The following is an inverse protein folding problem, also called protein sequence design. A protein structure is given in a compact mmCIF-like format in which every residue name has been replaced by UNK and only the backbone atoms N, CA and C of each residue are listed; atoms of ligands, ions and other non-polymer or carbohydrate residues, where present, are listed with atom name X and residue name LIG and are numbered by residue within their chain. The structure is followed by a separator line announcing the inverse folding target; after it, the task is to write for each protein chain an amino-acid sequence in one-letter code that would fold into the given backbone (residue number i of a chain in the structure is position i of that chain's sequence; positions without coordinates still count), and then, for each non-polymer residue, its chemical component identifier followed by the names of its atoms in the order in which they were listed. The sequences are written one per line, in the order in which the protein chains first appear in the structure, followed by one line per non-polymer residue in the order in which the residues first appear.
data_IF_209089816571
#
_entry.id   IF_209089816571
#
_cell.length_a   1.000
_cell.length_b   1.000
_cell.length_c   1.000
_cell.angle_alpha   90.00
_cell.angle_beta   90.00
_cell.angle_gamma   90.00
#
_symmetry.space_group_name_H-M   'P 1'
#
loop_
_entity.id
_entity.type
_entity.pdbx_description
1 polymer ?
#
# COMPACT_ATOMS: atom_id res chain seq x y z
N UNK A 1 38.04 22.12 2.07
CA UNK A 1 36.96 22.96 2.19
C UNK A 1 37.71 24.80 1.38
N UNK A 2 37.21 24.98 0.98
CA UNK A 2 36.93 26.44 0.52
C UNK A 2 36.12 27.35 1.04
N UNK A 3 36.98 28.61 1.61
CA UNK A 3 36.12 29.88 2.38
C UNK A 3 36.78 30.62 1.61
N UNK A 4 35.74 31.42 0.91
CA UNK A 4 35.84 32.67 0.11
C UNK A 4 34.78 33.54 0.65
N UNK A 5 34.80 34.62 0.19
CA UNK A 5 34.29 35.86 0.39
C UNK A 5 33.65 36.60 -0.58
N UNK A 6 32.06 36.58 -0.74
CA UNK A 6 30.90 36.74 -1.64
C UNK A 6 30.16 37.81 -1.50
N UNK A 7 30.27 38.56 -2.81
CA UNK A 7 29.12 39.63 -2.50
C UNK A 7 27.37 38.96 -2.21
N UNK A 8 27.10 39.48 -1.24
CA UNK A 8 25.90 39.19 -0.63
C UNK A 8 23.96 39.24 -1.89
N UNK A 9 25.29 39.85 -3.19
CA UNK A 9 24.10 40.47 -4.26
C UNK A 9 24.10 39.09 -5.21
N UNK A 10 25.38 38.27 -4.94
CA UNK A 10 26.15 37.21 -5.93
C UNK A 10 25.22 35.67 -5.28
N UNK A 11 24.63 35.49 -4.09
CA UNK A 11 23.89 34.39 -3.19
C UNK A 11 22.33 34.71 -3.86
N UNK A 12 22.31 33.45 -4.15
CA UNK A 12 20.81 33.03 -4.43
C UNK A 12 20.00 31.77 -3.50
N UNK A 13 19.39 32.38 -2.95
CA UNK A 13 18.34 31.67 -2.16
C UNK A 13 17.91 30.23 -3.29
N UNK A 14 18.15 29.39 -2.59
CA UNK A 14 17.46 27.91 -3.29
C UNK A 14 16.22 27.70 -2.94
N UNK A 15 14.87 27.47 -4.48
CA UNK A 15 13.98 27.42 -4.19
C UNK A 15 12.98 26.29 -3.68
N UNK A 16 14.12 25.55 -3.77
CA UNK A 16 13.65 24.07 -3.04
C UNK A 16 13.95 24.08 -1.92
N UNK A 17 14.32 24.77 -0.86
CA UNK A 17 15.15 24.05 0.22
C UNK A 17 13.56 24.34 1.28
N UNK A 18 13.19 22.83 1.48
CA UNK A 18 12.02 22.63 2.14
C UNK A 18 12.02 22.86 3.96
N UNK A 19 12.15 24.00 4.52
CA UNK A 19 12.53 24.31 5.84
C UNK A 19 11.53 25.29 5.82
N UNK A 20 11.03 25.42 6.87
CA UNK A 20 9.71 26.18 7.37
C UNK A 20 11.08 27.79 6.91
N UNK A 21 10.22 28.93 6.38
CA UNK A 21 11.36 29.94 6.44
C UNK A 21 10.45 31.12 7.74
N UNK A 22 11.55 31.36 8.53
CA UNK A 22 10.96 32.28 9.67
C UNK A 22 11.41 33.40 9.17
N UNK A 23 10.07 34.42 9.73
CA UNK A 23 9.77 35.56 9.51
C UNK A 23 10.49 35.88 11.16
N UNK A 24 10.45 37.79 10.47
CA UNK A 24 11.04 38.61 11.90
C UNK A 24 9.28 38.61 12.43
N UNK A 25 10.38 38.81 14.04
CA UNK A 25 9.06 38.50 15.04
C UNK A 25 8.73 36.73 15.72
N UNK A 26 9.24 35.65 14.95
CA UNK A 26 9.59 34.48 15.76
C UNK A 26 10.31 34.32 16.35
N UNK A 27 10.35 33.91 17.48
CA UNK A 27 10.79 33.62 18.56
C UNK A 27 12.59 33.09 17.98
N UNK A 28 12.62 31.90 17.40
CA UNK A 28 13.71 31.89 16.76
C UNK A 28 14.78 32.44 16.04
N UNK A 29 13.92 33.13 15.02
CA UNK A 29 14.36 34.00 14.02
C UNK A 29 15.17 35.38 14.78
N UNK A 30 14.45 36.10 16.08
CA UNK A 30 14.99 36.79 16.75
C UNK A 30 16.37 36.51 17.31
N UNK A 31 16.11 35.26 18.36
CA UNK A 31 17.47 34.32 18.88
C UNK A 31 18.50 34.36 17.61
N UNK A 32 18.38 34.00 16.15
CA UNK A 32 19.51 33.66 15.57
C UNK A 32 20.02 35.32 15.14
N UNK A 33 19.20 35.79 15.00
CA UNK A 33 19.37 37.30 14.88
C UNK A 33 20.46 37.91 15.81
N UNK A 34 19.49 37.81 17.14
CA UNK A 34 20.61 38.70 18.01
C UNK A 34 22.33 38.08 18.55
N UNK A 35 22.38 36.18 18.43
CA UNK A 35 23.24 36.12 17.71
C UNK A 35 24.33 36.27 17.19
N UNK A 36 23.83 36.46 15.92
CA UNK A 36 24.73 37.20 15.31
C UNK A 36 25.08 38.74 14.72
N UNK A 37 24.10 39.45 15.97
CA UNK A 37 24.66 40.59 16.02
C UNK A 37 26.07 40.60 17.26
N UNK A 38 25.24 39.93 18.00
CA UNK A 38 26.53 39.91 19.49
C UNK A 38 27.59 39.46 18.76
N UNK A 39 27.81 37.77 18.36
CA UNK A 39 28.82 37.40 17.96
C UNK A 39 29.71 37.47 16.49
N UNK A 40 28.67 37.89 15.62
CA UNK A 40 28.96 38.14 14.38
C UNK A 40 29.07 36.37 13.65
N UNK A 41 29.36 36.25 12.12
CA UNK A 41 29.05 35.20 11.52
C UNK A 41 30.41 34.06 12.04
N UNK A 42 29.79 32.98 13.05
CA UNK A 42 30.43 31.86 13.34
C UNK A 42 30.91 30.81 12.58
N UNK A 43 29.81 30.76 11.53
CA UNK A 43 29.88 29.67 10.32
C UNK A 43 29.33 29.87 9.10
N UNK A 44 30.21 29.82 8.39
CA UNK A 44 30.44 30.58 6.80
C UNK A 44 28.84 29.86 6.14
N UNK A 45 28.40 30.69 5.15
CA UNK A 45 27.22 29.46 4.86
C UNK A 45 27.56 29.23 3.60
N UNK A 46 27.36 28.03 3.02
CA UNK A 46 27.39 26.93 2.23
C UNK A 46 27.20 27.31 0.62
N UNK A 47 27.38 27.84 -0.27
CA UNK A 47 27.20 28.32 -1.19
C UNK A 47 28.20 27.36 -2.97
N UNK A 48 27.16 27.68 -3.77
CA UNK A 48 27.40 26.05 -4.88
C UNK A 48 27.67 27.63 -5.85
N UNK A 49 29.26 27.52 -6.17
CA UNK A 49 29.78 28.12 -7.09
C UNK A 49 28.80 28.14 -8.48
N UNK A 50 28.51 26.49 -9.11
CA UNK A 50 28.11 25.97 -10.29
C UNK A 50 26.33 26.84 -10.48
N UNK A 51 25.64 26.54 -9.80
CA UNK A 51 24.91 26.76 -9.54
C UNK A 51 23.91 28.84 -9.06
N UNK A 52 24.64 29.57 -8.66
CA UNK A 52 24.88 30.23 -7.48
C UNK A 52 24.07 30.24 -6.58
N UNK A 53 23.52 29.18 -6.07
CA UNK A 53 22.32 28.82 -4.97
C UNK A 53 22.99 28.74 -3.52
N UNK A 54 22.45 29.31 -2.81
CA UNK A 54 22.63 28.82 -1.27
C UNK A 54 22.13 27.42 -0.96
N UNK A 55 23.15 26.31 -0.32
CA UNK A 55 22.44 25.37 0.00
C UNK A 55 22.36 25.27 1.26
N UNK A 56 23.22 25.69 2.43
CA UNK A 56 23.18 25.95 3.84
C UNK A 56 23.33 27.31 4.42
N UNK A 57 22.09 27.27 5.30
CA UNK A 57 22.38 28.81 6.18
C UNK A 57 21.17 29.79 5.32
N UNK A 58 20.09 29.70 4.88
CA UNK A 58 19.24 30.71 4.21
C UNK A 58 18.88 31.60 5.65
N UNK A 59 18.33 31.55 6.50
CA UNK A 59 17.69 31.99 7.72
C UNK A 59 18.86 32.75 7.99
N UNK A 60 20.40 32.48 8.34
CA UNK A 60 21.39 33.56 8.32
C UNK A 60 21.29 34.44 7.15
N UNK A 61 21.33 34.42 5.76
CA UNK A 61 21.42 35.16 4.74
C UNK A 61 20.44 35.88 4.88
N UNK A 62 19.30 35.81 5.19
CA UNK A 62 18.29 36.62 5.26
C UNK A 62 18.48 37.50 6.53
N UNK A 63 19.01 37.58 7.96
CA UNK A 63 19.17 37.55 8.84
C UNK A 63 20.26 38.93 8.51
N UNK A 64 21.34 38.50 7.56
CA UNK A 64 22.44 39.34 7.28
C UNK A 64 22.27 40.34 6.37
N UNK A 65 21.36 39.82 4.91
CA UNK A 65 20.33 41.26 3.90
C UNK A 65 19.55 42.22 4.92
N UNK A 66 19.10 42.13 6.20
CA UNK A 66 18.23 42.97 7.20
C UNK A 66 19.58 43.75 7.76
N UNK A 67 20.80 43.10 8.04
CA UNK A 67 21.36 43.95 8.67
C UNK A 67 22.27 44.68 8.22
N UNK A 68 22.38 45.01 6.84
CA UNK A 68 22.95 45.60 5.57
C UNK A 68 24.47 45.52 4.95
N UNK A 69 24.77 43.63 5.49
CA UNK A 69 25.76 43.06 5.19
C UNK A 69 26.10 43.17 3.35
N UNK A 70 26.93 43.49 2.56
CA UNK A 70 27.60 43.77 1.51
C UNK A 70 28.36 42.56 1.26
N UNK A 71 29.20 41.80 1.99
CA UNK A 71 29.70 40.78 1.48
C UNK A 71 29.62 39.66 3.00
N UNK A 72 29.82 37.99 2.60
CA UNK A 72 30.09 37.29 3.37
C UNK A 72 30.66 36.14 2.87
N UNK A 73 31.66 35.15 4.11
CA UNK A 73 32.39 34.53 4.09
C UNK A 73 31.48 32.94 3.82
N UNK A 74 31.78 32.40 2.26
CA UNK A 74 30.97 31.22 2.56
C UNK A 74 32.34 29.99 2.05
N UNK A 75 31.48 28.97 2.26
CA UNK A 75 32.39 27.21 2.12
C UNK A 75 31.71 26.97 0.61
N UNK A 76 32.49 26.97 -0.25
CA UNK A 76 32.23 27.01 -1.84
C UNK A 76 32.15 25.48 -1.79
N UNK A 77 31.11 25.11 -2.78
CA UNK A 77 30.91 23.79 -3.25
C UNK A 77 30.67 24.02 -4.48
N UNK A 78 31.19 23.19 -5.41
CA UNK A 78 31.24 22.79 -7.20
C UNK A 78 30.16 21.80 -7.80
N UNK A 79 29.03 21.78 -7.05
CA UNK A 79 28.27 20.17 -7.31
C UNK A 79 27.27 20.25 -8.27
N UNK A 80 26.38 19.16 -9.09
CA UNK A 80 25.66 18.99 -10.04
C UNK A 80 24.32 19.53 -9.04
N UNK A 81 23.01 19.61 -9.75
CA UNK A 81 22.10 19.86 -8.99
C UNK A 81 21.57 18.98 -8.13
N UNK A 82 21.27 17.30 -8.52
CA UNK A 82 21.15 16.52 -7.59
C UNK A 82 21.95 15.98 -6.10
N UNK A 83 23.13 16.48 -6.49
CA UNK A 83 24.14 16.75 -5.40
C UNK A 83 23.97 17.79 -4.53
N UNK A 84 23.85 18.93 -4.82
CA UNK A 84 23.26 20.09 -4.22
C UNK A 84 22.07 19.98 -3.52
N UNK A 85 21.22 19.37 -4.12
CA UNK A 85 20.07 19.26 -3.42
C UNK A 85 19.92 18.34 -2.09
N UNK A 86 20.63 17.27 -2.61
CA UNK A 86 21.05 16.28 -1.33
C UNK A 86 22.01 16.74 -0.46
N UNK A 87 22.94 17.44 -0.51
CA UNK A 87 23.24 18.37 0.43
C UNK A 87 22.41 19.74 1.38
N UNK A 88 21.93 20.15 0.47
CA UNK A 88 20.79 20.95 1.29
C UNK A 88 19.69 20.06 2.05
N UNK A 89 19.75 18.73 1.97
CA UNK A 89 18.88 18.01 2.69
C UNK A 89 19.83 18.12 3.90
N UNK A 90 20.86 17.17 4.08
CA UNK A 90 22.02 16.43 5.08
C UNK A 90 22.12 17.55 5.68
N UNK A 91 22.82 18.43 5.11
CA UNK A 91 23.22 20.13 6.25
C UNK A 91 21.67 20.56 7.30
N UNK A 92 20.58 20.25 6.54
CA UNK A 92 19.24 20.92 7.30
C UNK A 92 18.63 19.54 8.26
N UNK A 93 19.18 18.58 8.16
CA UNK A 93 18.43 17.34 9.20
C UNK A 93 18.60 17.53 10.39
N UNK A 94 19.76 17.73 10.69
CA UNK A 94 19.98 17.97 12.22
C UNK A 94 19.44 19.33 13.19
N UNK A 95 18.57 20.40 12.85
CA UNK A 95 18.03 21.23 13.19
C UNK A 95 17.09 21.74 12.40
N UNK A 96 15.40 22.11 13.10
CA UNK A 96 14.86 22.88 12.52
C UNK A 96 13.61 22.50 12.50
N UNK A 97 12.21 23.20 11.84
CA UNK A 97 11.19 22.44 11.04
C UNK A 97 11.02 22.32 10.15
N UNK A 98 10.56 21.34 9.55
CA UNK A 98 10.39 20.45 7.77
C UNK A 98 9.23 21.41 7.46
N UNK A 99 9.04 22.42 6.11
CA UNK A 99 7.90 22.25 5.68
C UNK A 99 7.83 20.64 4.92
N UNK A 100 6.77 19.77 5.26
CA UNK A 100 6.86 18.20 5.18
C UNK A 100 6.36 18.52 3.80
N UNK A 101 5.44 18.82 2.78
CA UNK A 101 5.22 18.84 1.52
C UNK A 101 6.61 18.88 0.59
N UNK A 102 7.15 19.90 0.99
CA UNK A 102 8.52 20.41 -0.26
C UNK A 102 8.98 19.47 0.30
N UNK A 103 8.99 18.96 1.57
CA UNK A 103 10.48 18.03 1.97
C UNK A 103 10.21 16.70 0.90
N UNK A 104 8.91 16.47 0.70
CA UNK A 104 8.43 15.07 0.27
C UNK A 104 8.54 15.16 -1.50
N UNK A 105 8.71 16.20 -1.65
CA UNK A 105 8.27 17.18 -3.71
C UNK A 105 9.58 16.87 -4.10
N UNK A 106 11.00 17.19 -2.86
CA UNK A 106 11.77 17.28 -3.29
C UNK A 106 13.00 15.47 -3.20
N UNK A 107 12.39 14.86 -2.10
CA UNK A 107 12.52 13.30 -2.04
C UNK A 107 12.31 12.62 -3.02
N UNK A 108 11.08 12.97 -3.57
CA UNK A 108 10.74 11.85 -4.76
C UNK A 108 11.06 12.69 -6.11
N UNK A 109 11.76 13.70 -6.34
CA UNK A 109 12.55 14.48 -6.90
C UNK A 109 13.73 13.47 -7.31
N UNK A 110 14.25 12.86 -6.12
CA UNK A 110 16.30 12.82 -6.08
C UNK A 110 15.42 11.16 -6.29
N UNK A 111 14.45 10.42 -5.75
CA UNK A 111 14.01 9.03 -5.98
C UNK A 111 14.13 8.45 -7.34
N UNK A 112 14.85 9.04 -8.46
CA UNK A 112 15.17 8.03 -9.81
C UNK A 112 15.69 6.43 -10.03
N UNK A 113 16.08 6.21 -8.56
CA UNK A 113 16.72 4.84 -8.66
C UNK A 113 18.20 4.77 -9.19
N UNK A 114 18.52 6.21 -9.78
CA UNK A 114 19.82 6.21 -10.13
C UNK A 114 21.03 6.45 -8.79
N UNK A 115 20.49 7.28 -7.82
CA UNK A 115 20.93 8.19 -6.88
C UNK A 115 20.56 7.80 -5.52
N UNK A 116 21.61 7.46 -4.56
CA UNK A 116 22.05 7.14 -3.40
C UNK A 116 21.38 8.09 -2.73
N UNK A 117 20.14 7.54 -2.00
CA UNK A 117 19.23 8.11 -0.86
C UNK A 117 19.78 8.49 0.55
N UNK A 118 20.80 7.11 0.61
CA UNK A 118 21.62 7.73 1.85
C UNK A 118 22.35 8.80 2.12
N UNK A 119 22.78 9.76 0.91
CA UNK A 119 23.39 10.51 1.21
C UNK A 119 22.62 12.30 1.61
N UNK A 120 21.11 12.02 1.74
CA UNK A 120 20.42 13.10 2.05
C UNK A 120 20.07 13.20 3.45
N UNK A 121 21.12 12.03 4.47
CA UNK A 121 20.90 11.48 5.44
C UNK A 121 19.29 11.19 6.13
N UNK A 122 18.34 11.01 4.90
CA UNK A 122 17.40 10.30 5.57
C UNK A 122 17.45 8.58 5.40
N UNK A 123 16.86 8.07 6.01
CA UNK A 123 16.58 6.52 5.53
C UNK A 123 15.76 5.92 4.81
N UNK A 124 15.62 4.73 4.12
CA UNK A 124 14.56 4.20 3.54
C UNK A 124 13.04 4.05 4.09
N UNK A 125 13.18 4.17 5.66
CA UNK A 125 12.01 4.17 6.50
C UNK A 125 11.62 5.48 6.56
N UNK A 126 12.14 6.61 6.75
CA UNK A 126 12.15 7.70 7.14
C UNK A 126 11.61 8.18 5.95
N UNK A 127 11.98 8.28 3.99
CA UNK A 127 11.30 8.34 3.11
C UNK A 127 10.25 7.75 2.83
N UNK A 128 9.87 6.28 2.90
CA UNK A 128 8.38 5.74 3.34
C UNK A 128 7.57 6.15 4.34
N UNK A 129 7.94 6.45 5.42
CA UNK A 129 6.64 7.22 6.07
C UNK A 129 6.30 8.63 5.97
N UNK A 130 7.74 9.52 5.24
CA UNK A 130 7.11 10.45 4.67
C UNK A 130 5.64 10.64 3.61
N UNK A 131 6.75 9.57 2.71
CA UNK A 131 5.39 9.34 1.17
C UNK A 131 4.48 8.60 1.55
N UNK A 132 4.35 8.24 2.97
CA UNK A 132 2.65 7.54 3.36
C UNK A 132 1.84 8.49 4.00
N UNK A 133 2.51 9.47 4.65
CA UNK A 133 1.93 10.28 5.48
C UNK A 133 1.43 11.28 4.40
N UNK A 134 1.54 11.68 3.25
CA UNK A 134 0.86 12.31 2.16
C UNK A 134 -0.27 11.81 1.03
N UNK A 135 0.45 10.11 1.14
CA UNK A 135 -0.14 9.36 0.14
C UNK A 135 -2.00 9.81 0.19
N UNK A 136 -2.69 10.22 -0.68
CA UNK A 136 -4.00 10.60 -0.40
C UNK A 136 -4.40 9.87 -1.24
N UNK A 137 -5.34 8.42 0.29
CA UNK A 137 -6.37 7.54 -1.35
C UNK A 137 -6.70 7.67 -2.33
N UNK A 138 -6.87 6.99 -3.16
CA UNK A 138 -7.25 6.98 -4.55
C UNK A 138 -9.06 6.69 -4.13
N UNK A 139 -9.83 7.28 -4.77
CA UNK A 139 -11.32 7.03 -5.21
C UNK A 139 -11.56 6.55 -5.80
N UNK A 140 -11.93 5.23 -6.00
CA UNK A 140 -12.45 4.44 -6.80
C UNK A 140 -13.61 5.03 -7.79
N UNK A 141 -13.90 4.13 -8.90
CA UNK A 141 -15.25 4.23 -9.34
C UNK A 141 -16.52 4.15 -8.64
N UNK A 142 -16.18 2.89 -8.42
CA UNK A 142 -17.28 2.17 -7.42
C UNK A 142 -17.48 2.37 -6.21
N UNK A 143 -18.04 1.86 -5.48
CA UNK A 143 -18.00 1.50 -3.71
C UNK A 143 -16.94 0.68 -3.38
N UNK A 144 -16.31 0.68 -2.27
CA UNK A 144 -15.02 -0.53 -2.10
C UNK A 144 -15.31 -1.45 -1.42
N UNK A 145 -16.65 -1.95 -1.02
CA UNK A 145 -16.97 -3.22 -1.11
C UNK A 145 -17.64 -3.36 -1.86
N UNK A 146 -18.12 -3.14 -3.35
CA UNK A 146 -19.02 -3.40 -4.24
C UNK A 146 -18.61 -4.81 -4.63
N UNK A 147 -19.14 -5.98 -5.15
CA UNK A 147 -18.89 -7.09 -5.30
C UNK A 147 -19.29 -7.38 -6.39
N UNK A 148 -19.14 -7.37 -8.04
CA UNK A 148 -19.79 -7.91 -9.06
C UNK A 148 -20.08 -9.48 -9.21
N UNK A 149 -21.46 -9.42 -9.44
CA UNK A 149 -21.99 -10.81 -10.07
C UNK A 149 -20.68 -11.89 -10.77
N UNK A 150 -20.13 -12.60 -10.81
CA UNK A 150 -20.44 -13.56 -11.84
C UNK A 150 -20.34 -14.84 -12.51
N UNK A 151 -21.49 -14.98 -13.09
CA UNK A 151 -22.06 -15.98 -13.65
C UNK A 151 -21.51 -17.34 -14.71
N UNK A 152 -20.00 -16.56 -15.19
CA UNK A 152 -19.49 -17.69 -16.19
C UNK A 152 -17.78 -17.29 -15.77
N UNK A 153 -16.96 -18.27 -15.93
CA UNK A 153 -15.49 -18.49 -15.52
C UNK A 153 -14.93 -18.00 -16.96
N UNK A 154 -14.47 -16.72 -16.75
CA UNK A 154 -13.28 -16.69 -18.16
C UNK A 154 -12.03 -17.09 -17.00
N UNK A 155 -11.24 -16.61 -16.32
CA UNK A 155 -10.28 -17.62 -15.76
C UNK A 155 -10.43 -18.98 -15.46
N UNK A 156 -9.04 -19.61 -15.57
CA UNK A 156 -8.56 -20.45 -15.47
C UNK A 156 -7.40 -20.93 -14.92
N UNK A 157 -7.65 -21.88 -14.05
CA UNK A 157 -6.05 -22.35 -13.09
C UNK A 157 -4.76 -22.08 -13.79
N UNK A 158 -4.53 -21.59 -13.54
CA UNK A 158 -2.85 -21.29 -14.10
C UNK A 158 -2.84 -20.22 -14.55
N UNK A 159 -3.73 -19.38 -14.62
CA UNK A 159 -3.85 -18.07 -15.38
C UNK A 159 -2.97 -17.07 -14.20
N UNK A 160 -2.05 -16.14 -14.83
CA UNK A 160 -1.41 -15.66 -14.22
C UNK A 160 -1.50 -14.26 -14.53
N UNK A 161 -2.32 -12.92 -13.97
CA UNK A 161 -2.75 -11.89 -14.19
C UNK A 161 -2.10 -10.65 -13.69
N UNK A 162 -1.53 -9.59 -14.64
CA UNK A 162 -1.47 -8.31 -14.43
C UNK A 162 -2.37 -7.04 -14.27
N UNK A 163 -2.91 -6.81 -12.76
CA UNK A 163 -3.54 -5.33 -13.04
C UNK A 163 -2.56 -4.16 -12.47
N UNK A 164 -2.63 -3.50 -13.39
CA UNK A 164 -1.36 -2.23 -13.26
C UNK A 164 -0.13 -2.59 -12.27
N UNK A 165 0.07 -2.75 -11.09
CA UNK A 165 1.06 -2.69 -10.73
C UNK A 165 0.98 -4.73 -9.48
N UNK A 166 -0.24 -4.90 -9.46
CA UNK A 166 -0.91 -5.82 -9.10
C UNK A 166 -0.81 -7.16 -9.58
N UNK A 167 -0.71 -8.34 -9.12
CA UNK A 167 -1.03 -9.54 -9.55
C UNK A 167 -1.47 -10.64 -9.02
N UNK A 168 -2.56 -11.42 -9.62
CA UNK A 168 -3.47 -12.05 -9.63
C UNK A 168 -3.11 -13.65 -10.40
N UNK A 169 -2.84 -14.87 -9.28
CA UNK A 169 -2.91 -16.35 -9.85
C UNK A 169 -3.91 -16.95 -9.47
N UNK A 170 -4.81 -17.57 -10.75
CA UNK A 170 -5.70 -18.80 -10.86
C UNK A 170 -4.92 -19.89 -10.37
N UNK A 171 -4.70 -20.28 -8.37
CA UNK A 171 -3.36 -20.88 -8.33
C UNK A 171 -4.61 -21.71 -7.52
N UNK A 172 -2.78 -22.45 -6.51
CA UNK A 172 -3.58 -23.38 -5.38
C UNK A 172 -2.27 -22.97 -4.09
N UNK A 173 -2.12 -22.17 -2.67
CA UNK A 173 -1.84 -21.88 -2.24
C UNK A 173 -1.05 -22.71 -1.05
N UNK A 174 -1.37 -24.36 -1.33
CA UNK A 174 -0.57 -25.05 -0.83
C UNK A 174 0.72 -25.51 -1.46
N UNK A 175 0.39 -25.57 -2.91
CA UNK A 175 1.46 -25.53 -3.65
C UNK A 175 2.61 -24.03 -3.84
N UNK A 176 3.81 -24.92 -3.42
CA UNK A 176 5.04 -24.19 -3.08
C UNK A 176 5.37 -23.12 -4.60
N UNK A 177 5.29 -24.11 -5.56
CA UNK A 177 5.73 -23.35 -6.72
C UNK A 177 4.48 -22.36 -7.95
N UNK A 178 3.39 -22.67 -7.28
CA UNK A 178 2.26 -21.54 -7.36
C UNK A 178 2.98 -20.22 -7.19
N UNK A 179 3.09 -20.37 -5.47
CA UNK A 179 3.62 -18.86 -4.60
C UNK A 179 4.51 -18.59 -5.17
N UNK A 180 6.11 -19.27 -5.21
CA UNK A 180 6.91 -18.62 -5.94
C UNK A 180 6.67 -18.12 -7.11
N UNK A 181 5.54 -18.86 -8.61
CA UNK A 181 5.47 -18.28 -9.31
C UNK A 181 4.87 -17.05 -9.04
N UNK A 182 3.86 -16.84 -8.44
CA UNK A 182 3.36 -15.49 -8.13
C UNK A 182 3.93 -14.37 -7.53
N UNK A 183 5.07 -14.74 -6.81
CA UNK A 183 6.09 -13.70 -5.74
C UNK A 183 7.00 -13.46 -7.26
N UNK A 184 7.24 -14.22 -8.13
CA UNK A 184 8.05 -14.04 -9.27
C UNK A 184 9.36 -13.46 -8.91
N UNK A 185 10.04 -13.89 -7.49
CA UNK A 185 11.68 -13.33 -7.18
C UNK A 185 11.51 -12.37 -6.23
N UNK A 186 9.88 -11.95 -6.13
CA UNK A 186 10.30 -10.39 -4.93
C UNK A 186 9.61 -11.45 -3.29
N UNK A 187 9.84 -10.30 -2.77
CA UNK A 187 9.72 -10.84 -1.51
C UNK A 187 8.20 -9.46 -0.84
N UNK A 188 7.17 -10.25 0.13
CA UNK A 188 6.13 -9.38 0.40
C UNK A 188 6.67 -8.93 2.08
N UNK A 189 6.22 -7.67 1.97
CA UNK A 189 6.68 -6.41 3.11
C UNK A 189 5.28 -7.13 3.94
N UNK A 190 4.68 -7.36 3.81
CA UNK A 190 2.95 -7.84 4.59
C UNK A 190 2.30 -8.81 4.03
N UNK A 191 1.35 -9.48 5.01
CA UNK A 191 0.84 -10.87 5.07
C UNK A 191 -0.51 -10.42 5.28
N UNK A 192 -1.93 -10.30 4.05
CA UNK A 192 -2.96 -10.24 4.90
C UNK A 192 -3.84 -11.32 4.12
N UNK A 193 -4.23 -12.48 5.18
CA UNK A 193 -4.86 -13.40 4.54
C UNK A 193 -5.95 -14.12 5.19
N UNK A 194 -7.07 -14.68 4.63
CA UNK A 194 -8.50 -15.55 4.97
C UNK A 194 -8.63 -16.30 4.60
N UNK A 195 -7.84 -17.30 5.12
CA UNK A 195 -8.24 -19.04 4.86
C UNK A 195 -8.88 -19.17 5.27
N UNK A 196 -9.53 -20.53 4.31
CA UNK A 196 -10.81 -21.29 4.98
C UNK A 196 -10.79 -21.78 6.30
N UNK A 197 -11.80 -21.67 7.13
CA UNK A 197 -11.96 -22.27 8.64
C UNK A 197 -12.18 -23.50 8.90
N UNK A 198 -11.91 -24.53 8.20
CA UNK A 198 -12.14 -25.93 8.10
C UNK A 198 -13.68 -26.51 8.87
N UNK A 199 -14.57 -25.01 8.76
CA UNK A 199 -15.94 -25.56 9.51
C UNK A 199 -16.97 -26.50 8.58
N UNK A 200 -16.52 -26.62 7.52
CA UNK A 200 -17.58 -27.09 6.40
C UNK A 200 -18.70 -26.51 5.87
N UNK A 201 -18.62 -24.75 5.20
CA UNK A 201 -19.35 -24.00 5.25
C UNK A 201 -20.30 -24.56 4.14
N UNK A 202 -21.28 -24.51 4.09
CA UNK A 202 -22.63 -25.15 3.32
C UNK A 202 -23.31 -23.61 3.20
N UNK A 203 -23.30 -23.07 2.13
CA UNK A 203 -24.21 -21.77 1.49
C UNK A 203 -26.06 -22.37 1.81
N UNK A 204 -26.17 -22.22 2.49
CA UNK A 204 -28.19 -22.50 3.22
C UNK A 204 -28.86 -22.01 2.18
N UNK A 205 -28.47 -21.21 0.80
CA UNK A 205 -29.28 -20.68 -0.23
C UNK A 205 -29.46 -21.44 -1.21
N UNK A 206 -27.65 -22.59 -1.51
CA UNK A 206 -27.17 -23.11 -2.81
C UNK A 206 -27.27 -22.09 -3.44
N UNK A 207 -26.83 -20.97 -3.33
CA UNK A 207 -26.17 -20.14 -4.63
C UNK A 207 -24.48 -20.02 -4.68
N UNK A 208 -23.72 -20.02 -3.56
CA UNK A 208 -22.33 -20.52 -3.92
C UNK A 208 -22.00 -21.20 -4.03
N UNK A 209 -21.14 -22.10 -4.67
CA UNK A 209 -19.74 -23.27 -4.13
C UNK A 209 -19.71 -23.59 -3.27
N UNK A 210 -18.88 -24.44 -2.52
CA UNK A 210 -18.79 -24.88 -1.44
C UNK A 210 -17.29 -24.10 -1.62
N UNK A 211 -17.03 -23.78 -0.38
CA UNK A 211 -15.02 -23.30 -0.13
C UNK A 211 -14.00 -24.78 -0.44
N UNK A 212 -13.85 -24.65 -1.41
CA UNK A 212 -12.57 -25.40 -1.53
C UNK A 212 -11.68 -25.66 -0.86
N UNK A 213 -11.32 -27.12 -0.60
CA UNK A 213 -9.89 -27.54 0.77
C UNK A 213 -10.50 -26.80 1.84
N UNK A 214 -11.56 -26.64 2.44
CA UNK A 214 -12.44 -26.34 3.77
C UNK A 214 -12.02 -27.44 4.93
N UNK A 215 -10.43 -28.49 4.38
CA UNK A 215 -10.26 -29.63 5.48
C UNK A 215 -9.03 -29.01 6.26
N UNK A 216 -9.20 -28.52 6.69
CA UNK A 216 -7.90 -27.84 8.18
C UNK A 216 -6.55 -28.03 8.49
N UNK A 217 -6.22 -28.97 7.43
CA UNK A 217 -4.91 -29.45 7.20
C UNK A 217 -3.37 -28.92 6.28
N UNK A 218 -4.09 -28.49 5.40
CA UNK A 218 -3.10 -27.89 4.59
C UNK A 218 -2.68 -26.67 5.12
N UNK A 219 -3.61 -25.77 5.62
CA UNK A 219 -4.15 -24.74 6.02
C UNK A 219 -3.04 -24.32 7.17
N UNK A 220 -2.46 -25.37 7.88
CA UNK A 220 -1.57 -24.86 9.23
C UNK A 220 -0.43 -25.20 8.60
N UNK A 221 0.08 -25.96 7.37
CA UNK A 221 1.36 -25.96 6.95
C UNK A 221 1.85 -24.79 6.23
N UNK A 222 0.85 -23.92 5.27
CA UNK A 222 0.37 -23.10 4.98
C UNK A 222 1.37 -21.67 5.91
N UNK A 223 0.05 -22.16 6.84
CA UNK A 223 0.37 -20.99 8.09
C UNK A 223 1.98 -21.15 8.97
N UNK A 224 2.62 -21.99 8.90
CA UNK A 224 4.03 -22.15 9.28
C UNK A 224 4.92 -21.59 8.11
N UNK A 225 4.23 -21.81 6.50
CA UNK A 225 5.32 -20.99 5.78
C UNK A 225 5.61 -19.29 5.84
N UNK A 226 4.22 -18.89 6.20
CA UNK A 226 4.40 -17.27 6.17
C UNK A 226 6.23 -16.79 6.35
N UNK A 227 6.81 -16.18 5.65
CA UNK A 227 7.63 -15.50 6.03
C UNK A 227 8.16 -14.99 7.60
N UNK A 228 8.87 -15.50 8.27
CA UNK A 228 8.82 -14.94 9.53
C UNK A 228 9.33 -13.64 9.85
N UNK A 229 9.92 -13.08 9.07
CA UNK A 229 10.04 -11.11 9.08
C UNK A 229 9.16 -10.37 8.44
N UNK A 230 8.30 -11.17 8.34
CA UNK A 230 6.62 -10.16 7.41
C UNK A 230 6.06 -10.15 8.30
N UNK A 231 5.28 -8.94 8.77
CA UNK A 231 4.17 -8.89 9.58
C UNK A 231 2.93 -9.43 9.11
N UNK A 232 2.26 -10.07 9.64
CA UNK A 232 1.11 -10.78 9.13
C UNK A 232 -0.10 -11.26 9.48
N UNK A 233 -1.46 -10.50 9.35
CA UNK A 233 -3.06 -10.46 9.81
C UNK A 233 -3.27 -12.02 9.56
N UNK A 234 -3.66 -12.64 10.25
CA UNK A 234 -4.39 -13.87 9.34
C UNK A 234 -5.67 -14.09 10.23
N UNK A 235 -6.79 -13.64 9.38
CA UNK A 235 -8.20 -13.54 10.12
C UNK A 235 -8.61 -15.45 10.22
N UNK A 236 -9.51 -15.45 11.77
CA UNK A 236 -9.94 -16.72 11.88
C UNK A 236 -10.73 -16.63 12.72
N UNK A 237 -11.88 -17.45 12.95
CA UNK A 237 -12.86 -17.70 13.86
C UNK A 237 -12.13 -18.09 15.22
N UNK A 238 -13.13 -18.11 16.27
CA UNK A 238 -13.23 -19.30 17.79
C UNK A 238 -13.02 -19.99 17.27
N UNK A 239 -13.26 -21.18 16.78
CA UNK A 239 -13.11 -22.88 16.54
C UNK A 239 -11.81 -22.72 15.81
N UNK A 240 -11.24 -22.11 14.95
CA UNK A 240 -10.20 -22.27 14.30
C UNK A 240 -9.19 -21.71 14.87
N UNK A 241 -9.27 -20.51 15.65
CA UNK A 241 -8.54 -20.02 16.51
C UNK A 241 -7.19 -20.82 17.36
N UNK A 242 -7.32 -22.18 18.06
CA UNK A 242 -6.48 -22.62 18.76
C UNK A 242 -5.69 -23.13 18.07
N UNK A 243 -6.02 -23.78 16.79
CA UNK A 243 -5.38 -24.36 15.82
C UNK A 243 -4.16 -23.19 15.24
N UNK A 244 -4.64 -22.15 14.49
CA UNK A 244 -4.26 -21.17 13.98
C UNK A 244 -3.22 -20.75 15.01
N UNK A 245 -3.12 -20.42 15.83
CA UNK A 245 -2.61 -19.72 17.36
C UNK A 245 -1.20 -21.01 17.62
N UNK A 246 -1.80 -21.95 17.48
CA UNK A 246 -0.51 -23.06 17.91
C UNK A 246 0.53 -23.54 15.95
N UNK A 247 -0.10 -22.75 15.50
CA UNK A 247 0.84 -22.79 13.75
C UNK A 247 1.40 -21.62 13.67
N UNK A 248 1.03 -20.73 13.97
CA UNK A 248 2.09 -19.45 13.68
C UNK A 248 2.71 -18.71 14.97
N UNK A 249 4.11 -18.98 14.34
CA UNK A 249 5.17 -18.45 15.22
C UNK A 249 4.99 -17.16 15.92
N UNK A 250 5.25 -16.84 16.83
CA UNK A 250 5.55 -15.11 17.56
C UNK A 250 4.68 -14.28 17.13
N UNK A 251 3.06 -15.06 17.77
CA UNK A 251 2.22 -13.92 17.85
C UNK A 251 2.28 -13.10 18.66
N UNK A 252 1.68 -11.40 18.74
CA UNK A 252 2.15 -10.48 19.30
C UNK A 252 0.79 -9.57 19.62
N UNK A 253 -0.19 -10.38 18.93
CA UNK A 253 -1.49 -9.92 19.58
C UNK A 253 -2.23 -10.58 18.29
N UNK A 254 -3.95 -10.60 19.54
CA UNK A 254 -5.18 -11.20 18.88
C UNK A 254 -6.07 -10.03 18.85
N UNK A 255 -6.42 -9.73 17.75
CA UNK A 255 -7.24 -8.44 17.46
C UNK A 255 -8.48 -9.23 17.34
N UNK A 256 -9.59 -8.31 18.02
CA UNK A 256 -11.07 -8.88 17.90
C UNK A 256 -11.52 -7.34 16.82
N UNK A 257 -11.77 -8.10 15.67
CA UNK A 257 -12.39 -7.43 14.88
C UNK A 257 -14.38 -7.56 15.23
N UNK A 258 -14.74 -6.15 15.91
CA UNK A 258 -15.90 -6.48 16.21
C UNK A 258 -16.95 -5.33 15.17
N UNK A 259 -17.83 -6.25 14.45
CA UNK A 259 -18.80 -5.91 13.36
C UNK A 259 -19.60 -4.94 13.42
N UNK A 260 -20.12 -4.29 14.35
CA UNK A 260 -21.05 -3.52 15.01
C UNK A 260 -22.48 -4.18 15.15
N UNK A 261 -22.72 -5.22 14.28
CA UNK A 261 -24.03 -5.68 14.20
C UNK A 261 -24.35 -7.54 14.35
N UNK A 262 -24.48 -8.16 15.50
CA UNK A 262 -24.40 -9.32 15.22
C UNK A 262 -25.24 -9.97 14.13
N UNK A 263 -24.77 -11.08 13.60
CA UNK A 263 -25.49 -11.85 12.78
C UNK A 263 -26.90 -12.94 13.76
N UNK A 264 -27.79 -12.59 13.61
CA UNK A 264 -28.67 -13.29 14.48
C UNK A 264 -28.52 -14.61 14.11
N UNK A 265 -27.94 -15.28 15.33
CA UNK A 265 -28.57 -16.96 15.50
C UNK A 265 -29.34 -17.66 16.42
N UNK A 266 -30.04 -18.46 16.19
CA UNK A 266 -30.59 -19.54 16.77
C UNK A 266 -30.37 -20.01 17.95
N UNK A 267 -29.10 -19.90 18.13
CA UNK A 267 -28.52 -20.19 19.74
C UNK A 267 -28.06 -19.06 20.71
N UNK A 268 -28.12 -19.09 21.57
CA UNK A 268 -28.41 -17.97 22.65
C UNK A 268 -27.32 -16.83 22.81
N UNK A 269 -26.26 -16.69 21.57
CA UNK A 269 -25.64 -15.59 21.72
C UNK A 269 -25.41 -14.95 20.10
N UNK A 270 -25.76 -13.74 19.95
CA UNK A 270 -25.39 -12.95 18.53
C UNK A 270 -23.24 -13.22 17.80
N UNK A 271 -23.12 -13.90 16.97
CA UNK A 271 -21.81 -13.85 16.64
C UNK A 271 -21.27 -12.61 15.83
N UNK A 272 -20.91 -11.51 16.90
CA UNK A 272 -20.49 -10.19 16.46
C UNK A 272 -19.22 -9.74 16.35
N UNK A 273 -18.31 -10.78 16.28
CA UNK A 273 -16.64 -10.88 16.35
C UNK A 273 -16.04 -11.72 15.54
N UNK A 274 -15.13 -11.57 14.60
CA UNK A 274 -13.99 -12.75 14.24
C UNK A 274 -12.68 -11.89 14.93
N UNK A 275 -11.43 -12.81 14.70
CA UNK A 275 -10.29 -12.51 15.49
C UNK A 275 -9.74 -12.94 13.95
N UNK A 276 -8.82 -11.75 14.28
CA UNK A 276 -7.10 -11.74 13.48
C UNK A 276 -6.34 -11.82 14.56
N UNK A 277 -4.90 -12.86 13.76
CA UNK A 277 -4.07 -13.03 14.93
C UNK A 277 -3.03 -12.02 13.99
N UNK A 278 -2.40 -11.42 14.89
CA UNK A 278 -1.10 -10.54 14.22
C UNK A 278 0.11 -10.83 14.84
N UNK A 279 1.05 -11.09 13.89
CA UNK A 279 2.67 -11.43 13.89
C UNK A 279 3.35 -10.19 13.43
N UNK A 280 4.88 -10.29 13.89
CA UNK A 280 5.30 -9.41 13.24
C UNK A 280 6.17 -8.06 13.88
N UNK A 281 6.73 -7.08 13.43
CA UNK A 281 6.91 -5.96 13.84
C UNK A 281 5.94 -4.52 13.26
N UNK A 282 5.69 -3.86 14.20
CA UNK A 282 5.07 -2.62 13.36
C UNK A 282 6.33 -1.56 12.41
N UNK A 283 5.76 -2.01 11.36
CA UNK A 283 6.77 -1.09 10.10
C UNK A 283 5.98 0.64 10.16
N UNK A 284 4.56 0.54 9.72
CA UNK A 284 3.66 1.51 10.08
C UNK A 284 3.60 2.85 10.61
N UNK A 285 2.61 3.33 10.69
CA UNK A 285 2.37 4.60 11.91
C UNK A 285 2.37 3.65 13.16
N UNK A 286 2.54 4.42 14.27
CA UNK A 286 2.56 4.14 15.53
C UNK A 286 1.33 4.65 15.63
N UNK A 287 0.37 3.32 16.29
CA UNK A 287 -1.02 3.76 16.71
C UNK A 287 -1.38 3.57 18.09
N UNK A 288 -1.99 4.55 18.73
CA UNK A 288 -2.89 4.17 20.16
C UNK A 288 -4.00 3.49 20.04
N UNK A 289 -4.42 2.88 18.81
CA UNK A 289 -6.04 2.16 18.78
C UNK A 289 -5.37 0.87 19.56
N UNK A 290 -6.43 0.47 19.94
CA UNK A 290 -6.35 -0.88 20.95
C UNK A 290 -6.51 -2.08 19.81
N UNK A 291 -7.05 -3.50 20.48
CA UNK A 291 -6.45 -4.60 20.04
C UNK A 291 -8.49 -4.74 19.76
N UNK A 292 -9.04 -4.24 20.19
CA UNK A 292 -10.70 -4.32 19.36
C UNK A 292 -10.86 -3.21 18.30
N UNK A 293 -10.78 -3.72 16.94
CA UNK A 293 -11.28 -2.65 15.87
C UNK A 293 -13.06 -2.64 15.33
N UNK A 294 -13.46 -2.00 15.77
CA UNK A 294 -15.25 -1.68 15.27
C UNK A 294 -15.16 -1.26 13.72
N UNK A 295 -15.03 -2.21 12.46
CA UNK A 295 -15.32 -1.92 11.79
C UNK A 295 -16.88 -2.56 11.37
N UNK A 296 -17.76 -1.88 10.76
CA UNK A 296 -19.37 -2.30 10.37
C UNK A 296 -19.04 -3.29 9.11
N UNK A 297 -20.03 -4.15 9.46
CA UNK A 297 -19.91 -5.17 8.05
C UNK A 297 -21.13 -4.90 7.52
N UNK A 298 -21.24 -3.89 6.38
CA UNK A 298 -22.53 -3.70 5.71
C UNK A 298 -22.54 -4.67 4.60
N UNK A 299 -23.23 -5.68 5.12
CA UNK A 299 -24.13 -6.52 3.90
C UNK A 299 -24.71 -5.82 2.75
N UNK A 300 -23.53 -5.79 2.02
CA UNK A 300 -24.04 -5.34 0.74
C UNK A 300 -23.78 -5.97 -0.23
N UNK A 301 -24.73 -6.86 -0.88
CA UNK A 301 -24.47 -7.65 -2.05
C UNK A 301 -24.35 -9.05 -1.49
N UNK A 302 -24.61 -10.02 -2.60
CA UNK A 302 -25.06 -11.74 -2.17
C UNK A 302 -23.49 -12.40 -1.53
N UNK A 303 -22.46 -11.82 -1.39
CA UNK A 303 -21.54 -12.42 -0.98
C UNK A 303 -20.81 -12.00 0.23
N UNK A 304 -21.66 -13.23 1.62
CA UNK A 304 -21.78 -13.34 3.02
C UNK A 304 -20.54 -13.12 4.17
N UNK A 305 -19.35 -13.47 2.69
CA UNK A 305 -18.35 -13.76 3.23
C UNK A 305 -17.48 -12.29 2.93
N UNK A 306 -17.14 -11.72 2.50
CA UNK A 306 -16.55 -10.52 2.00
C UNK A 306 -15.94 -10.06 3.22
N UNK A 307 -14.25 -9.66 3.33
CA UNK A 307 -13.52 -8.65 4.68
C UNK A 307 -14.02 -6.94 4.08
N UNK A 308 -14.43 -6.40 4.89
CA UNK A 308 -14.57 -4.70 4.52
C UNK A 308 -13.24 -4.10 4.14
N UNK A 309 -13.27 -3.77 2.84
CA UNK A 309 -12.53 -3.28 2.88
C UNK A 309 -11.33 -1.92 3.55
N UNK A 310 -12.56 -1.04 4.17
CA UNK A 310 -11.65 -0.22 5.69
C UNK A 310 -11.11 -1.19 6.81
N UNK A 311 -12.11 -2.40 7.30
CA UNK A 311 -10.85 -3.09 7.99
C UNK A 311 -9.31 -3.55 7.39
N UNK A 312 -9.20 -3.95 6.02
CA UNK A 312 -8.00 -4.24 5.73
C UNK A 312 -6.82 -3.10 5.38
N UNK A 313 -7.30 -1.74 4.87
CA UNK A 313 -7.31 -0.55 4.72
C UNK A 313 -6.36 -0.20 6.09
N UNK A 314 -6.97 -0.64 7.32
CA UNK A 314 -6.43 -0.32 8.62
C UNK A 314 -5.37 -1.27 8.91
N UNK A 315 -5.41 -2.66 8.67
CA UNK A 315 -4.65 -3.42 8.77
C UNK A 315 -3.10 -2.75 8.08
N UNK A 316 -3.49 -2.14 6.17
CA UNK A 316 -2.30 -2.13 5.93
C UNK A 316 -1.36 -0.75 6.14
N UNK A 317 -2.04 -0.16 6.99
CA UNK A 317 -1.82 1.54 7.48
C UNK A 317 -1.09 1.18 8.91
N UNK A 318 -1.08 0.46 9.43
CA UNK A 318 0.07 0.09 10.46
C UNK A 318 1.13 -0.86 10.19
N UNK A 319 1.34 -1.26 9.62
CA UNK A 319 2.33 -2.34 9.09
C UNK A 319 3.06 -2.23 7.30
N UNK A 320 2.42 -1.56 6.52
CA UNK A 320 2.87 -1.71 5.57
C UNK A 320 3.06 0.13 5.11
N UNK A 321 3.85 0.27 3.93
CA UNK A 321 4.11 1.60 3.39
C UNK A 321 3.50 1.63 1.76
N UNK A 322 3.49 2.72 1.14
CA UNK A 322 3.02 2.61 -0.39
C UNK A 322 4.11 2.11 -1.49
N UNK A 323 3.55 1.46 -2.23
CA UNK A 323 4.55 0.77 -3.01
C UNK A 323 5.09 -1.21 -2.73
N UNK A 324 5.03 -0.78 -1.06
CA UNK A 324 4.95 -2.42 -0.24
C UNK A 324 4.08 -3.36 -0.96
N UNK A 325 4.72 -4.59 -1.10
CA UNK A 325 4.36 -5.64 -1.51
C UNK A 325 3.31 -6.24 -0.34
N UNK A 326 1.94 -6.89 -0.45
CA UNK A 326 0.87 -7.00 0.35
C UNK A 326 0.23 -8.76 -0.16
N UNK A 327 1.03 -9.23 0.41
CA UNK A 327 0.64 -11.06 0.11
C UNK A 327 -0.34 -11.65 0.29
N UNK A 328 -1.89 -11.95 -0.51
CA UNK A 328 -2.83 -12.13 -0.06
C UNK A 328 -3.17 -13.97 -0.72
N UNK A 329 -2.82 -14.87 0.36
CA UNK A 329 -3.21 -16.17 -0.81
C UNK A 329 -4.57 -16.82 -0.78
N UNK A 330 -5.34 -16.00 -0.41
CA UNK A 330 -6.75 -16.43 -0.54
C UNK A 330 -7.52 -15.06 -0.53
N UNK A 331 -7.65 -14.98 -1.86
CA UNK A 331 -8.42 -13.53 -2.24
C UNK A 331 -9.56 -13.71 -2.57
N UNK A 332 -10.84 -14.68 -2.45
CA UNK A 332 -12.02 -14.50 -2.21
C UNK A 332 -12.35 -13.26 -3.30
N UNK A 333 -13.17 -12.70 -3.18
CA UNK A 333 -13.53 -11.74 -3.91
C UNK A 333 -12.68 -10.36 -4.32
N UNK A 334 -11.55 -10.33 -3.75
CA UNK A 334 -10.62 -9.84 -3.54
C UNK A 334 -10.50 -8.44 -3.00
N UNK A 335 -11.36 -8.20 -1.66
CA UNK A 335 -11.12 -7.16 -1.01
C UNK A 335 -9.43 -6.66 -0.35
N UNK A 336 -8.76 -7.29 -0.68
CA UNK A 336 -7.30 -6.69 0.07
C UNK A 336 -6.81 -5.70 -1.53
N UNK A 337 -7.10 -6.26 -2.81
CA UNK A 337 -6.87 -5.94 -3.94
C UNK A 337 -7.49 -4.42 -3.91
N UNK A 338 -8.61 -4.07 -3.76
CA UNK A 338 -8.96 -2.89 -3.69
C UNK A 338 -8.82 -2.21 -2.87
N UNK A 339 -8.07 -2.95 -1.26
CA UNK A 339 -7.28 -1.82 -0.53
C UNK A 339 -6.03 -1.36 -1.23
N UNK A 340 -5.55 -2.22 -1.45
CA UNK A 340 -4.00 -2.34 -2.03
C UNK A 340 -3.74 -1.33 -3.17
N UNK A 341 -5.13 -0.98 -4.26
CA UNK A 341 -5.27 -0.30 -4.88
C UNK A 341 -5.38 1.18 -4.54
N UNK A 342 -6.76 1.32 -3.24
CA UNK A 342 -6.86 2.64 -3.08
C UNK A 342 -5.77 3.52 -2.19
N UNK A 343 -4.93 2.54 -1.12
CA UNK A 343 -3.80 2.86 -0.45
C UNK A 343 -2.59 2.99 -1.30
N UNK A 344 -2.44 2.72 -2.43
CA UNK A 344 -0.88 2.65 -3.13
C UNK A 344 -0.12 1.95 -2.77
N UNK A 345 -0.42 0.42 -2.18
CA UNK A 345 0.16 -0.80 -2.27
C UNK A 345 0.14 -1.76 -3.23
N UNK A 346 1.47 -2.25 -3.37
CA UNK A 346 0.81 -3.76 -4.56
C UNK A 346 0.26 -4.50 -3.82
N UNK A 347 -0.59 -5.08 -4.79
CA UNK A 347 -1.26 -6.90 -3.99
C UNK A 347 -1.05 -7.79 -5.02
N UNK A 348 -0.05 -8.98 -4.17
CA UNK A 348 -0.05 -10.42 -4.94
C UNK A 348 -0.52 -11.32 -4.45
N UNK A 349 -1.70 -11.74 -4.87
CA UNK A 349 -2.96 -12.14 -4.56
C UNK A 349 -3.30 -13.72 -5.30
N UNK A 350 -3.57 -14.71 -4.49
CA UNK A 350 -3.83 -16.13 -5.31
C UNK A 350 -5.36 -16.07 -4.87
N UNK A 351 -5.82 -17.16 -5.99
CA UNK A 351 -7.50 -17.67 -5.27
C UNK A 351 -7.50 -18.65 -6.08
N UNK A 352 -8.11 -19.93 -5.86
CA UNK A 352 -8.35 -21.36 -6.06
C UNK A 352 -9.21 -21.25 -7.26
N UNK A 353 -10.59 -20.34 -7.06
CA UNK A 353 -11.51 -20.74 -7.82
C UNK A 353 -11.31 -19.58 -9.21
N UNK A 354 -11.70 -20.36 -10.06
CA UNK A 354 -11.89 -19.59 -11.72
C UNK A 354 -12.57 -18.56 -11.58
N UNK A 355 -13.83 -19.18 -10.74
CA UNK A 355 -14.91 -18.16 -10.70
C UNK A 355 -14.90 -16.72 -9.92
N UNK A 356 -14.35 -16.97 -8.73
CA UNK A 356 -13.18 -15.70 -7.99
C UNK A 356 -12.56 -14.98 -8.21
N UNK A 357 -11.70 -15.25 -9.45
CA UNK A 357 -11.02 -15.11 -9.95
C UNK A 357 -10.91 -14.35 -10.49
N UNK A 358 -12.47 -14.70 -11.71
CA UNK A 358 -13.46 -13.55 -12.87
C UNK A 358 -13.63 -12.68 -11.77
N UNK A 359 -14.52 -13.06 -10.95
CA UNK A 359 -14.71 -11.76 -9.80
C UNK A 359 -13.90 -10.42 -9.43
N UNK A 360 -12.75 -10.76 -9.16
CA UNK A 360 -11.53 -10.21 -8.82
C UNK A 360 -10.92 -9.35 -9.92
N UNK A 361 -11.08 -10.04 -11.32
CA UNK A 361 -10.69 -8.81 -12.61
C UNK A 361 -11.94 -7.68 -12.68
N UNK A 362 -12.83 -8.48 -12.57
CA UNK A 362 -14.14 -7.56 -12.60
C UNK A 362 -14.40 -6.44 -12.10
N UNK A 363 -14.30 -6.66 -10.79
CA UNK A 363 -14.59 -5.70 -9.47
C UNK A 363 -12.93 -4.67 -9.70
N UNK A 364 -11.83 -5.14 -9.78
CA UNK A 364 -10.31 -4.42 -9.53
C UNK A 364 -11.33 -3.05 -11.87
N UNK A 365 -11.25 -3.91 -12.50
CA UNK A 365 -11.97 -3.12 -13.79
C UNK A 365 -12.79 -2.07 -13.16
N UNK A 366 -14.14 -2.58 -12.49
CA UNK A 366 -15.31 -1.55 -12.41
C UNK A 366 -14.45 -0.37 -11.50
N UNK A 367 -13.43 -0.34 -10.34
CA UNK A 367 -13.07 -0.20 -9.76
C UNK A 367 -12.32 1.50 -9.75
N UNK A 368 -11.35 0.45 -10.80
CA UNK A 368 -9.72 1.53 -11.66
C UNK A 368 -10.41 2.36 -13.04
N UNK A 369 -11.42 1.46 -13.83
CA UNK A 369 -11.45 1.49 -14.79
C UNK A 369 -10.85 1.09 -16.16
N UNK A 370 -9.22 0.14 -15.46
CA UNK A 370 -8.12 0.13 -15.93
C UNK A 370 -8.44 -1.59 -16.63
N UNK A 371 -7.33 -2.02 -17.83
CA UNK A 371 -7.62 -3.43 -18.29
C UNK A 371 -6.47 -4.55 -17.70
N UNK A 372 -7.50 -5.44 -17.19
CA UNK A 372 -5.93 -6.63 -16.67
C UNK A 372 -5.33 -7.04 -18.09
N UNK A 373 -4.38 -7.46 -17.90
CA UNK A 373 -3.27 -8.20 -18.84
C UNK A 373 -2.95 -9.73 -18.21
N UNK A 374 -3.14 -10.58 -19.34
CA UNK A 374 -2.50 -11.86 -18.67
C UNK A 374 -1.17 -12.34 -19.09
N UNK A 375 -0.05 -13.03 -18.69
CA UNK A 375 0.86 -13.51 -18.86
C UNK A 375 1.06 -13.72 -20.56
N UNK A 376 0.66 -13.64 -20.91
CA UNK A 376 0.58 -14.30 -22.46
C UNK A 376 0.38 -13.14 -23.12
N UNK A 377 0.07 -11.91 -22.93
CA UNK A 377 -0.32 -10.71 -23.19
C UNK A 377 -1.45 -10.49 -23.70
N UNK A 378 -2.27 -11.16 -23.44
CA UNK A 378 -4.17 -11.08 -24.08
C UNK A 378 -4.59 -10.04 -22.57
N UNK A 379 -5.95 -9.16 -23.03
CA UNK A 379 -5.84 -8.73 -22.37
C UNK A 379 -7.63 -9.10 -21.67
N UNK A 380 -7.99 -8.54 -20.69
CA UNK A 380 -9.04 -9.09 -19.86
C UNK A 380 -10.26 -8.24 -21.23
N UNK A 381 -10.30 -7.59 -21.45
CA UNK A 381 -11.86 -6.77 -22.41
C UNK A 381 -11.71 -7.77 -23.48
N UNK A 382 -10.60 -8.21 -24.04
CA UNK A 382 -10.63 -9.38 -25.38
C UNK A 382 -11.56 -10.54 -25.09
N UNK A 383 -10.87 -10.90 -24.13
CA UNK A 383 -11.39 -12.39 -23.15
C UNK A 383 -12.84 -12.13 -23.45
N UNK A 384 -13.07 -11.35 -22.60
CA UNK A 384 -14.72 -11.02 -21.79
C UNK A 384 -15.14 -10.75 -23.98
N UNK A 385 -14.93 -10.45 -24.45
CA UNK A 385 -15.69 -9.77 -25.89
C UNK A 385 -15.55 -10.98 -26.57
N UNK A 386 -14.77 -12.35 -26.44
CA UNK A 386 -15.37 -13.58 -27.44
C UNK A 386 -15.59 -14.39 -26.50
N UNK A 387 -15.90 -14.46 -25.23
CA UNK A 387 -17.41 -15.56 -24.19
C UNK A 387 -18.19 -14.53 -24.60
N UNK A 388 -18.59 -13.36 -24.60
CA UNK A 388 -20.05 -12.70 -25.17
C UNK A 388 -20.24 -13.41 -26.15
N UNK A 389 -19.40 -13.36 -27.53
CA UNK A 389 -19.45 -14.11 -28.81
C UNK A 389 -19.91 -15.21 -29.11
N UNK A 390 -19.26 -16.31 -27.98
CA UNK A 390 -19.52 -18.26 -28.01
C UNK A 390 -21.03 -17.83 -27.50
N UNK A 391 -21.38 -17.12 -26.38
CA UNK A 391 -22.73 -17.69 -26.31
C UNK A 391 -23.50 -16.95 -26.93
N UNK A 392 -23.67 -15.62 -28.02
CA UNK A 392 -24.12 -15.35 -28.30
C UNK A 392 -24.58 -16.38 -29.79
N UNK A 393 -23.62 -17.15 -30.60
CA UNK A 393 -23.35 -18.11 -31.68
C UNK A 393 -24.13 -19.40 -30.70
N UNK A 394 -24.05 -19.72 -29.41
CA UNK A 394 -24.63 -21.20 -29.03
C UNK A 394 -26.19 -20.70 -28.80
N UNK A 395 -26.89 -19.45 -28.45
CA UNK A 395 -28.19 -19.40 -28.65
C UNK A 395 -28.69 -18.85 -29.88
N UNK A 396 -28.13 -18.86 -31.04
CA UNK A 396 -28.89 -18.88 -32.59
C UNK A 396 -29.01 -19.99 -32.90
N UNK A 397 -28.09 -21.33 -32.70
CA UNK A 397 -28.50 -22.22 -32.85
C UNK A 397 -29.41 -23.45 -32.57
N UNK A 398 -30.42 -23.10 -31.87
CA UNK A 398 -32.23 -23.48 -31.46
C UNK A 398 -33.11 -22.90 -31.99
N UNK A 399 -33.44 -23.32 -33.66
CA UNK A 399 -35.00 -24.11 -33.53
C UNK A 399 -34.81 -25.43 -34.46
N UNK A 400 -34.81 -26.08 -33.56
CA UNK A 400 -35.20 -27.58 -33.79
C UNK A 400 -36.80 -27.55 -33.91
N UNK A 401 -37.39 -26.81 -35.12
CA UNK A 401 -38.75 -27.89 -35.54
C UNK A 401 -38.71 -29.11 -35.36
N UNK A 402 -39.39 -29.34 -34.62
CA UNK A 402 -40.51 -30.46 -33.96
C UNK A 402 -41.64 -30.33 -35.03
N UNK A 403 -41.86 -31.05 -36.22
CA UNK A 403 -42.39 -31.76 -37.46
C UNK A 403 -43.34 -32.93 -36.55
N UNK A 404 -43.73 -32.70 -36.22
CA UNK A 404 -45.40 -33.53 -35.39
C UNK A 404 -45.57 -33.83 -37.05
N UNK A 405 -45.65 -35.12 -37.76
CA UNK A 405 -46.85 -35.64 -38.47
C UNK A 405 -47.44 -36.27 -37.72
N UNK A 406 -48.95 -35.50 -37.76
CA UNK A 406 -50.21 -36.45 -38.06
C UNK A 406 -50.61 -37.51 -39.06
N UNK A 407 -50.46 -38.89 -38.90
CA UNK A 407 -50.73 -39.62 -39.96
C UNK A 407 -51.57 -40.65 -38.36
#
# INVERSE_FOLDING_TARGET
MKIEVVPISAIKPSAYNPRKDLQPGDAEYEKLKKSITEFDMVEPLVWNKRSGNLVGGHQRLKILKELDYSEVEVSVVDLPEAKEKALNLALNKISGEWDLPALKDLLEELDTGDFDMEITGFDLKEIEDLMTQFHVPEEGLTDDDAVPEATESICRKGDLWSLGNHKVLCGDATLKTDVERLMGGEKADLVFTDPPYGIGYKDVKGKHEPIVNDKGVAIIDLLALLPSDCPSYVCCNWKSYPEYYQAIPDVKALIVWDKGHGVQNLDKFYKRHEFIIYRGEFGGQKTLDGDVWLVDREVRGDHPTAKPVELISKALGYSSYVGNIVLDLFGGSGSTLIACEKLGRRCFMMEISEMYCTVILKRWEAYTGKDAVREDGRKWSELKAEMKQVNKDQFTISPITSKIKSG
#
